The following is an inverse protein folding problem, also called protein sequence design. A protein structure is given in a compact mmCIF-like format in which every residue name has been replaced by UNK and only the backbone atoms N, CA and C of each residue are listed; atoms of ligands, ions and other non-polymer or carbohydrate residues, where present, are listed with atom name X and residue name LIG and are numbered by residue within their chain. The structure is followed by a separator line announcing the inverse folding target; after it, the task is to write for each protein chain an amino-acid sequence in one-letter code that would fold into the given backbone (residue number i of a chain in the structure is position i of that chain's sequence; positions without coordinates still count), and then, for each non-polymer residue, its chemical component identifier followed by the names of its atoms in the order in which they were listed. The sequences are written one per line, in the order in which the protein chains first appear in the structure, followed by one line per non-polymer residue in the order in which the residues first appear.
data_IF_700129618254
#
_entry.id   IF_700129618254
#
_cell.length_a   1.000
_cell.length_b   1.000
_cell.length_c   1.000
_cell.angle_alpha   90.00
_cell.angle_beta   90.00
_cell.angle_gamma   90.00
#
_symmetry.space_group_name_H-M   'P 1'
#
loop_
_entity.id
_entity.type
_entity.pdbx_description
1 polymer ?
#
# COMPACT_ATOMS: atom_id res chain seq x y z
N UNK A 1 -35.42 -14.22 -9.54
CA UNK A 1 -34.79 -14.18 -10.98
C UNK A 1 -34.43 -15.15 -11.72
N UNK A 2 -34.82 -15.84 -12.75
CA UNK A 2 -33.91 -17.17 -13.26
C UNK A 2 -33.40 -16.74 -14.07
N UNK A 3 -31.66 -16.87 -13.94
CA UNK A 3 -30.88 -16.83 -15.37
C UNK A 3 -31.10 -18.09 -15.97
N UNK A 4 -31.38 -17.51 -17.31
CA UNK A 4 -32.21 -18.26 -18.17
C UNK A 4 -30.87 -18.63 -19.26
N UNK A 5 -29.63 -18.03 -19.10
CA UNK A 5 -28.24 -18.33 -20.22
C UNK A 5 -27.32 -17.26 -20.10
N UNK A 6 -25.97 -17.44 -19.55
CA UNK A 6 -24.67 -16.49 -19.70
C UNK A 6 -24.25 -16.00 -18.36
N UNK A 7 -24.64 -17.04 -17.48
CA UNK A 7 -23.86 -16.80 -15.95
C UNK A 7 -22.75 -17.89 -16.29
N UNK A 8 -21.41 -17.46 -15.96
CA UNK A 8 -20.32 -17.72 -15.69
C UNK A 8 -20.26 -17.46 -14.22
N UNK A 9 -19.99 -18.82 -13.96
CA UNK A 9 -18.54 -18.88 -12.35
C UNK A 9 -17.66 -17.46 -12.44
N UNK A 10 -18.07 -17.05 -11.40
CA UNK A 10 -16.68 -16.03 -10.83
C UNK A 10 -15.78 -16.78 -9.91
N UNK A 11 -14.27 -17.26 -10.62
CA UNK A 11 -13.63 -17.85 -9.56
C UNK A 11 -12.74 -16.56 -9.35
N UNK A 12 -13.27 -15.74 -8.30
CA UNK A 12 -11.85 -15.01 -7.52
C UNK A 12 -11.46 -16.18 -6.51
N UNK A 13 -10.26 -17.44 -6.92
CA UNK A 13 -9.23 -17.66 -6.08
C UNK A 13 -7.97 -16.90 -5.52
N UNK A 14 -8.13 -16.67 -4.50
CA UNK A 14 -7.40 -15.49 -3.60
C UNK A 14 -6.34 -16.36 -3.76
N UNK A 15 -4.75 -16.07 -3.94
CA UNK A 15 -3.54 -16.29 -3.95
C UNK A 15 -3.31 -15.47 -2.05
N UNK A 16 -2.86 -16.42 -0.92
CA UNK A 16 -2.82 -15.59 0.18
C UNK A 16 -1.54 -15.10 0.25
N UNK A 17 -0.71 -15.83 -0.68
CA UNK A 17 0.69 -15.08 -1.30
C UNK A 17 0.82 -13.86 -1.51
N UNK A 18 -0.25 -13.27 -2.58
CA UNK A 18 -0.31 -11.89 -3.16
C UNK A 18 -0.54 -10.90 -2.59
N UNK A 19 -1.31 -11.07 -1.14
CA UNK A 19 -1.29 -9.94 -0.06
C UNK A 19 -0.24 -9.77 0.92
N UNK A 20 1.23 -10.07 0.63
CA UNK A 20 1.70 -10.44 1.88
C UNK A 20 1.09 -10.66 3.62
N UNK A 21 0.57 -11.76 3.62
CA UNK A 21 -0.09 -12.45 4.22
C UNK A 21 0.86 -13.88 4.90
N UNK A 22 1.12 -13.58 6.13
CA UNK A 22 1.62 -15.09 6.54
C UNK A 22 0.94 -15.88 6.52
N UNK A 23 1.56 -17.06 5.49
CA UNK A 23 0.79 -18.12 5.04
C UNK A 23 1.30 -19.49 5.59
N UNK A 24 0.76 -20.12 6.73
CA UNK A 24 1.24 -21.04 7.60
C UNK A 24 1.92 -22.14 6.58
N UNK A 25 3.19 -22.58 7.21
CA UNK A 25 3.97 -23.65 6.39
C UNK A 25 2.73 -24.77 6.77
N UNK A 26 3.31 -25.55 5.82
CA UNK A 26 2.64 -26.89 5.08
C UNK A 26 3.62 -27.76 6.51
N UNK A 27 2.53 -28.81 6.62
CA UNK A 27 2.98 -30.23 7.23
C UNK A 27 4.42 -30.54 7.37
N UNK A 28 4.60 -30.56 5.72
CA UNK A 28 5.98 -31.73 5.18
C UNK A 28 6.95 -30.45 5.18
N UNK A 29 6.97 -29.21 4.92
CA UNK A 29 8.08 -28.09 5.32
C UNK A 29 8.45 -28.15 6.69
N UNK A 30 7.28 -27.97 7.75
CA UNK A 30 7.50 -28.28 8.65
C UNK A 30 8.20 -29.80 9.64
N UNK A 31 8.16 -30.70 9.01
CA UNK A 31 8.67 -31.58 9.22
C UNK A 31 10.25 -31.75 8.84
N UNK A 32 10.19 -30.98 8.10
CA UNK A 32 11.46 -31.04 6.86
C UNK A 32 12.95 -29.82 8.17
N UNK A 33 12.04 -29.01 8.26
CA UNK A 33 12.53 -28.18 8.92
C UNK A 33 12.77 -28.38 10.26
N UNK A 34 12.33 -29.27 10.84
CA UNK A 34 13.06 -30.20 11.96
C UNK A 34 13.94 -31.28 11.95
N UNK A 35 13.78 -31.66 11.19
CA UNK A 35 14.57 -33.55 10.92
C UNK A 35 15.68 -32.64 9.81
N UNK A 36 15.75 -31.66 8.89
CA UNK A 36 17.30 -31.75 7.99
C UNK A 36 17.51 -29.97 8.21
N UNK A 37 19.08 -30.04 9.34
CA UNK A 37 19.94 -28.86 9.37
C UNK A 37 20.05 -27.93 8.13
N UNK A 38 20.24 -28.27 7.71
CA UNK A 38 20.74 -27.56 5.88
C UNK A 38 19.63 -26.89 5.61
N UNK A 39 18.73 -27.65 5.45
CA UNK A 39 17.17 -27.53 4.95
C UNK A 39 16.68 -26.59 5.51
N UNK A 40 16.52 -26.12 6.85
CA UNK A 40 15.91 -25.04 7.70
C UNK A 40 17.48 -23.83 7.88
N UNK A 41 18.49 -24.35 7.59
CA UNK A 41 20.08 -22.88 7.47
C UNK A 41 19.72 -22.49 6.23
N UNK A 42 18.74 -22.88 5.39
CA UNK A 42 18.72 -22.29 3.60
C UNK A 42 17.05 -21.21 4.20
N UNK A 43 16.25 -22.45 4.25
CA UNK A 43 15.11 -21.50 4.84
C UNK A 43 15.01 -20.51 6.09
N UNK A 44 15.88 -20.62 6.63
CA UNK A 44 15.57 -19.55 7.88
C UNK A 44 16.49 -18.40 7.15
N UNK A 45 17.13 -18.51 6.07
CA UNK A 45 17.91 -16.99 5.51
C UNK A 45 17.16 -15.47 4.64
N UNK A 46 16.11 -16.28 4.11
CA UNK A 46 15.28 -15.88 3.40
C UNK A 46 14.98 -14.71 4.31
N UNK A 47 13.91 -15.06 5.09
CA UNK A 47 13.53 -14.43 6.31
C UNK A 47 14.19 -12.59 6.56
N UNK A 48 15.69 -12.90 7.02
CA UNK A 48 16.74 -12.20 7.42
C UNK A 48 17.21 -11.39 6.51
N UNK A 49 16.80 -12.03 4.98
CA UNK A 49 17.65 -11.00 4.27
C UNK A 49 16.47 -9.99 3.84
N UNK A 50 15.36 -10.37 3.97
CA UNK A 50 13.98 -9.86 3.76
C UNK A 50 14.17 -8.28 4.74
N UNK A 51 14.57 -8.77 5.64
CA UNK A 51 14.49 -8.14 7.01
C UNK A 51 15.19 -6.75 6.55
N UNK A 52 16.66 -7.42 6.54
CA UNK A 52 17.86 -6.70 6.52
C UNK A 52 17.38 -5.60 5.18
N UNK A 53 17.16 -5.98 4.08
CA UNK A 53 16.87 -5.16 2.73
C UNK A 53 15.96 -4.33 3.17
N UNK A 54 15.08 -4.28 4.20
CA UNK A 54 13.96 -3.17 4.19
C UNK A 54 14.51 -2.83 5.21
N UNK A 55 15.50 -2.73 6.26
CA UNK A 55 16.12 -2.07 7.07
C UNK A 55 16.31 -0.59 7.10
N UNK A 56 17.27 -0.16 5.69
CA UNK A 56 17.63 1.38 4.95
C UNK A 56 15.96 2.01 4.39
N UNK A 57 14.87 1.04 4.23
CA UNK A 57 14.16 1.81 3.57
C UNK A 57 13.03 2.16 5.17
N UNK A 58 12.88 1.95 5.90
CA UNK A 58 12.23 1.76 7.48
C UNK A 58 13.50 2.96 7.83
N UNK A 59 14.22 2.83 7.83
CA UNK A 59 15.14 4.03 8.45
C UNK A 59 14.79 5.24 7.75
N UNK A 60 14.69 5.56 6.35
CA UNK A 60 14.95 6.73 5.31
C UNK A 60 13.26 7.40 6.04
N UNK A 61 12.18 6.19 6.03
CA UNK A 61 10.51 6.87 6.69
C UNK A 61 10.72 7.25 8.03
N UNK A 62 11.30 7.04 8.80
CA UNK A 62 11.51 7.39 10.19
C UNK A 62 12.68 8.40 10.33
N UNK A 63 14.17 8.34 9.72
CA UNK A 63 14.83 10.53 9.97
C UNK A 63 13.39 11.08 8.76
N UNK A 64 12.77 10.78 8.24
CA UNK A 64 11.54 11.91 7.22
C UNK A 64 10.78 12.14 8.11
N UNK A 65 10.57 10.83 9.14
CA UNK A 65 9.52 11.42 10.01
C UNK A 65 9.30 12.57 10.71
N UNK A 66 10.61 11.95 11.39
CA UNK A 66 11.25 13.34 12.58
C UNK A 66 11.06 14.67 12.13
N UNK A 67 12.32 14.56 10.87
CA UNK A 67 12.26 15.82 10.60
C UNK A 67 11.29 16.83 9.95
N UNK A 68 9.90 16.37 9.28
CA UNK A 68 8.61 17.31 9.34
C UNK A 68 7.80 16.92 10.39
N UNK A 69 8.30 16.16 11.25
CA UNK A 69 6.88 16.15 12.38
C UNK A 69 7.53 16.85 13.71
N UNK A 70 8.71 17.28 13.79
CA UNK A 70 9.75 17.59 15.17
C UNK A 70 8.77 18.71 15.61
N UNK A 71 8.43 19.76 14.68
CA UNK A 71 7.58 20.91 14.50
C UNK A 71 6.36 20.78 13.73
N UNK A 72 5.52 19.92 14.74
CA UNK A 72 3.85 19.94 14.66
C UNK A 72 3.16 20.90 14.03
N UNK A 73 3.85 22.54 14.67
CA UNK A 73 2.90 23.84 14.03
C UNK A 73 3.58 23.99 12.43
N UNK A 74 4.79 23.94 12.46
CA UNK A 74 5.29 24.61 11.20
C UNK A 74 4.83 23.45 9.98
N UNK A 75 4.59 21.80 9.83
CA UNK A 75 4.44 21.16 9.60
C UNK A 75 2.77 21.13 9.20
N UNK A 76 1.53 21.60 10.11
CA UNK A 76 0.32 21.97 10.06
C UNK A 76 0.24 23.27 9.50
N UNK A 77 1.24 24.19 9.52
CA UNK A 77 1.69 25.67 8.70
C UNK A 77 1.23 25.02 7.10
N UNK A 78 1.61 24.27 6.67
CA UNK A 78 2.62 24.59 5.10
C UNK A 78 1.44 23.44 4.79
N UNK A 79 0.90 22.34 5.72
CA UNK A 79 -0.39 21.95 4.80
C UNK A 79 -1.38 22.32 4.53
N UNK A 80 -1.69 23.34 5.79
CA UNK A 80 -2.88 24.11 5.34
C UNK A 80 -2.62 25.41 4.25
N UNK A 81 -1.17 25.74 3.89
CA UNK A 81 -1.34 26.70 3.05
C UNK A 81 -1.31 26.09 1.79
N UNK A 82 -0.98 24.84 1.81
CA UNK A 82 -1.04 23.81 0.08
C UNK A 82 -2.91 23.32 -0.12
N UNK A 83 -3.49 23.32 1.17
CA UNK A 83 -5.03 23.13 1.07
C UNK A 83 -5.08 24.20 0.63
N UNK A 84 -4.75 25.01 0.94
CA UNK A 84 -5.91 26.75 0.47
C UNK A 84 -5.40 26.59 -0.40
N UNK A 85 -3.66 26.65 -1.26
CA UNK A 85 -3.99 27.02 -2.48
C UNK A 85 -4.36 26.00 -3.81
N UNK A 86 -4.37 24.66 -3.13
CA UNK A 86 -5.14 24.11 -4.10
C UNK A 86 -6.95 23.72 -3.93
N UNK A 87 -7.37 24.39 -2.73
CA UNK A 87 -9.38 24.68 -3.47
C UNK A 87 -9.21 26.02 -3.85
N UNK A 88 -8.05 26.95 -3.91
CA UNK A 88 -8.38 27.80 -4.80
C UNK A 88 -8.09 27.95 -6.67
N UNK A 89 -7.36 27.08 -6.58
CA UNK A 89 -7.32 26.52 -7.91
C UNK A 89 -8.28 25.45 -8.48
N UNK A 90 -8.90 24.98 -7.86
CA UNK A 90 -10.55 24.24 -7.91
C UNK A 90 -11.69 25.19 -8.01
N UNK A 91 -11.87 26.26 -7.30
CA UNK A 91 -12.64 27.18 -7.44
C UNK A 91 -12.44 27.97 -8.67
N UNK A 92 -11.05 28.27 -9.41
CA UNK A 92 -11.09 28.82 -10.17
C UNK A 92 -11.35 28.02 -11.72
N UNK A 93 -11.14 26.56 -11.74
CA UNK A 93 -11.08 26.38 -12.63
C UNK A 93 -12.75 25.44 -12.61
N UNK A 94 -13.65 25.18 -11.52
CA UNK A 94 -14.98 25.43 -11.59
C UNK A 94 -15.64 26.72 -12.08
N UNK A 95 -14.98 27.95 -11.70
CA UNK A 95 -15.39 28.80 -12.20
C UNK A 95 -15.43 29.14 -14.03
N UNK A 96 -14.02 28.43 -14.26
CA UNK A 96 -13.98 28.53 -15.78
C UNK A 96 -14.81 27.65 -16.62
N UNK A 97 -15.22 26.26 -15.87
CA UNK A 97 -16.14 25.56 -16.70
C UNK A 97 -17.08 26.21 -16.65
N UNK A 98 -18.16 26.53 -15.51
CA UNK A 98 -19.26 27.31 -15.61
C UNK A 98 -19.48 28.47 -16.46
N UNK A 99 -18.41 28.94 -16.79
CA UNK A 99 -18.53 30.10 -17.87
C UNK A 99 -18.79 29.69 -19.14
N UNK A 100 -17.43 28.60 -19.13
CA UNK A 100 -17.68 28.06 -20.88
C UNK A 100 -19.32 27.06 -20.74
N UNK A 101 -19.87 26.64 -19.65
CA UNK A 101 -21.51 25.87 -20.09
C UNK A 101 -22.60 27.01 -19.96
N UNK A 102 -21.93 28.19 -19.79
CA UNK A 102 -23.14 29.11 -20.13
C UNK A 102 -23.74 29.92 -20.92
N UNK A 103 -21.90 29.61 -21.80
CA UNK A 103 -21.90 30.04 -23.08
C UNK A 103 -22.41 29.28 -24.00
N UNK A 104 -22.06 27.74 -23.79
CA UNK A 104 -22.34 26.59 -24.70
C UNK A 104 -23.96 26.22 -24.21
N UNK A 105 -25.01 26.73 -24.00
CA UNK A 105 -26.32 26.79 -23.43
C UNK A 105 -27.05 27.74 -23.92
#
# INVERSE_FOLDING_TARGET
YVIQSGARRQENRWDPTQNEQIVPETKETQKRLFDDSMYKLEHGSEDKNLADSSKPRLAQLFNRNEDLWADSYTANQKLRAEFRKRNNELKDTVARDNKLLKKSS
#
